data_IF_912279501700
#
_entry.id   IF_912279501700
#
_cell.length_a   1.000
_cell.length_b   1.000
_cell.length_c   1.000
_cell.angle_alpha   90.00
_cell.angle_beta   90.00
_cell.angle_gamma   90.00
#
_symmetry.space_group_name_H-M   'P 1'
#
loop_
_entity.id
_entity.type
_entity.pdbx_description
1 polymer ?
#
# COMPACT_ATOMS: atom_id res chain seq x y z
N UNK A 1 -10.39 -13.81 4.38
CA UNK A 1 -9.69 -15.30 4.55
C UNK A 1 -9.92 -16.11 6.04
N UNK A 2 -10.11 -15.39 6.81
CA UNK A 2 -10.78 -15.96 7.92
C UNK A 2 -12.17 -16.52 8.00
N UNK A 3 -12.85 -16.11 7.21
CA UNK A 3 -14.52 -16.49 7.65
C UNK A 3 -14.45 -17.62 7.20
N UNK A 4 -13.66 -18.22 6.38
CA UNK A 4 -13.88 -19.75 5.58
C UNK A 4 -12.65 -20.82 6.27
N UNK A 5 -12.17 -20.67 7.01
CA UNK A 5 -11.31 -21.82 8.07
C UNK A 5 -12.29 -23.22 8.22
N UNK A 6 -13.30 -23.03 9.01
CA UNK A 6 -14.10 -24.24 9.27
C UNK A 6 -14.05 -25.01 7.73
N UNK A 7 -14.44 -24.16 6.96
CA UNK A 7 -15.11 -24.74 5.57
C UNK A 7 -13.61 -25.41 4.96
N UNK A 8 -12.56 -25.03 5.52
CA UNK A 8 -11.52 -25.25 4.56
C UNK A 8 -10.92 -26.61 5.47
N UNK A 9 -11.08 -26.84 6.52
CA UNK A 9 -10.83 -28.26 7.49
C UNK A 9 -12.10 -29.14 7.32
N UNK A 10 -13.20 -28.48 6.96
CA UNK A 10 -14.15 -29.89 6.59
C UNK A 10 -13.74 -30.51 5.13
N UNK A 11 -13.11 -29.20 4.20
CA UNK A 11 -13.16 -30.29 2.85
C UNK A 11 -12.02 -31.01 2.86
N UNK A 12 -10.85 -30.78 3.50
CA UNK A 12 -9.67 -31.26 3.36
C UNK A 12 -9.80 -32.59 3.91
N UNK A 13 -10.84 -32.92 5.34
CA UNK A 13 -11.07 -33.78 6.24
C UNK A 13 -11.74 -34.59 5.20
N UNK A 14 -12.81 -34.16 4.27
CA UNK A 14 -13.58 -35.28 3.61
C UNK A 14 -12.50 -36.14 2.03
N UNK A 15 -11.12 -35.13 1.76
CA UNK A 15 -10.26 -35.66 0.90
C UNK A 15 -9.40 -37.09 1.78
N UNK A 16 -9.31 -36.75 3.07
CA UNK A 16 -8.60 -37.46 3.82
C UNK A 16 -9.03 -38.69 4.26
N UNK A 17 -10.75 -38.76 4.73
CA UNK A 17 -11.16 -39.60 5.31
C UNK A 17 -12.37 -40.18 4.33
N UNK A 18 -12.49 -39.80 3.00
CA UNK A 18 -13.89 -39.89 1.97
C UNK A 18 -13.16 -40.18 0.57
N UNK A 19 -12.16 -39.50 0.39
CA UNK A 19 -11.55 -38.93 -0.90
C UNK A 19 -12.14 -38.15 -1.51
N UNK A 20 -12.72 -37.62 -1.11
CA UNK A 20 -13.49 -36.19 -1.96
C UNK A 20 -12.71 -35.44 -2.56
N UNK A 21 -12.49 -35.38 -3.71
CA UNK A 21 -11.32 -34.63 -4.10
C UNK A 21 -12.35 -33.52 -4.71
N UNK A 22 -13.32 -33.44 -5.03
CA UNK A 22 -14.12 -32.76 -6.44
C UNK A 22 -14.59 -31.30 -5.41
N UNK A 23 -14.87 -31.87 -4.16
CA UNK A 23 -15.26 -30.29 -3.61
C UNK A 23 -14.25 -29.61 -3.23
N UNK A 24 -13.09 -30.21 -2.52
CA UNK A 24 -12.11 -29.48 -2.03
C UNK A 24 -11.60 -28.59 -3.44
N UNK A 25 -11.46 -29.57 -4.43
CA UNK A 25 -10.89 -28.54 -5.59
C UNK A 25 -11.75 -27.37 -5.92
N UNK A 26 -12.92 -27.43 -6.55
CA UNK A 26 -14.04 -26.63 -6.20
C UNK A 26 -13.85 -25.33 -5.60
N UNK A 27 -13.83 -25.33 -3.77
CA UNK A 27 -13.56 -24.91 -3.13
C UNK A 27 -11.88 -24.16 -3.28
N UNK A 28 -10.84 -24.69 -3.86
CA UNK A 28 -9.77 -24.23 -3.92
C UNK A 28 -9.83 -23.12 -4.96
N UNK A 29 -10.55 -23.59 -6.02
CA UNK A 29 -10.48 -22.73 -7.36
C UNK A 29 -11.22 -21.78 -7.47
N UNK A 30 -12.54 -21.71 -6.30
CA UNK A 30 -12.83 -20.54 -5.74
C UNK A 30 -12.73 -19.53 -4.81
N UNK A 31 -11.92 -19.88 -3.78
CA UNK A 31 -10.69 -19.16 -3.32
C UNK A 31 -9.36 -18.21 -3.92
N UNK A 32 -9.03 -18.91 -5.18
CA UNK A 32 -8.22 -18.40 -5.90
C UNK A 32 -8.62 -17.35 -6.55
N UNK A 33 -9.88 -17.21 -7.40
CA UNK A 33 -10.73 -16.30 -7.92
C UNK A 33 -11.08 -15.42 -7.25
N UNK A 34 -11.89 -15.87 -5.89
CA UNK A 34 -12.08 -14.60 -5.11
C UNK A 34 -10.88 -13.79 -4.49
N UNK A 35 -9.61 -14.17 -4.51
CA UNK A 35 -8.22 -13.61 -4.00
C UNK A 35 -8.25 -12.85 -5.33
N UNK A 36 -7.95 -13.31 -6.46
CA UNK A 36 -7.83 -12.64 -7.33
C UNK A 36 -8.49 -11.34 -8.28
N UNK A 37 -9.52 -11.65 -7.66
CA UNK A 37 -10.09 -10.58 -8.15
C UNK A 37 -10.72 -8.89 -6.97
N UNK A 38 -10.44 -9.62 -5.90
CA UNK A 38 -10.06 -8.76 -4.36
C UNK A 38 -8.54 -8.20 -4.51
N UNK A 39 -7.34 -8.64 -5.24
CA UNK A 39 -6.11 -8.29 -5.15
C UNK A 39 -6.12 -6.83 -6.78
N UNK A 40 -6.99 -7.60 -7.72
CA UNK A 40 -6.90 -6.61 -9.57
C UNK A 40 -7.72 -5.79 -8.19
N UNK A 41 -8.54 -5.95 -7.89
CA UNK A 41 -9.64 -4.35 -7.59
C UNK A 41 -8.85 -3.34 -6.71
N UNK A 42 -7.97 -4.19 -5.44
CA UNK A 42 -7.22 -3.31 -4.92
C UNK A 42 -5.73 -2.72 -5.15
N UNK A 43 -5.37 -3.49 -6.73
CA UNK A 43 -4.24 -2.83 -7.14
C UNK A 43 -4.79 -1.70 -8.31
N UNK A 44 -6.09 -1.91 -8.84
CA UNK A 44 -7.02 -0.62 -9.19
C UNK A 44 -6.92 0.55 -8.35
N UNK A 45 -7.43 0.59 -7.58
CA UNK A 45 -8.09 1.60 -6.29
C UNK A 45 -6.29 2.21 -6.13
N UNK A 46 -5.18 1.41 -5.40
CA UNK A 46 -3.83 2.09 -5.76
C UNK A 46 -3.42 2.46 -6.94
N UNK A 47 -3.85 2.54 -8.35
CA UNK A 47 -3.33 3.25 -9.58
C UNK A 47 -4.32 4.41 -9.22
N UNK A 48 -5.59 4.57 -9.16
CA UNK A 48 -6.17 5.92 -9.23
C UNK A 48 -6.12 6.41 -8.20
N UNK A 49 -5.31 6.45 -6.89
CA UNK A 49 -5.22 7.08 -5.74
C UNK A 49 -3.60 7.65 -6.12
N UNK A 50 -3.02 7.03 -6.77
CA UNK A 50 -1.67 7.38 -7.40
C UNK A 50 -1.68 8.76 -7.91
N UNK A 51 -2.59 8.32 -9.46
CA UNK A 51 -2.90 9.48 -10.48
C UNK A 51 -3.57 10.90 -9.47
N UNK A 52 -4.60 10.60 -8.44
CA UNK A 52 -4.88 11.66 -7.99
C UNK A 52 -4.13 12.57 -7.05
N UNK A 53 -2.90 11.66 -6.62
CA UNK A 53 -2.18 12.22 -5.85
C UNK A 53 -0.97 13.03 -6.47
N UNK A 54 -0.61 12.01 -7.48
CA UNK A 54 0.15 12.94 -8.75
C UNK A 54 -0.38 14.28 -9.26
N UNK A 55 -1.09 14.29 -9.40
CA UNK A 55 -2.40 15.68 -9.93
C UNK A 55 -2.31 16.48 -9.01
N UNK A 56 -2.71 16.21 -7.93
CA UNK A 56 -2.78 16.90 -6.45
C UNK A 56 -1.06 18.02 -5.85
N UNK A 57 -0.32 16.95 -6.23
CA UNK A 57 0.95 16.94 -5.61
C UNK A 57 1.51 18.44 -6.67
N UNK A 58 1.42 18.00 -8.04
CA UNK A 58 1.62 19.09 -8.87
C UNK A 58 1.09 20.42 -9.22
N UNK A 59 -0.52 20.43 -8.14
CA UNK A 59 -0.72 21.96 -8.27
C UNK A 59 -0.10 22.66 -6.88
N UNK A 60 -0.22 21.29 -5.21
CA UNK A 60 0.01 21.95 -4.07
C UNK A 60 1.59 22.30 -4.14
N UNK A 61 2.20 21.59 -4.52
CA UNK A 61 3.62 21.42 -4.12
C UNK A 61 4.20 22.68 -5.04
N UNK A 62 5.52 23.41 -4.34
CA UNK A 62 6.20 23.73 -4.96
C UNK A 62 7.19 23.43 -6.25
N UNK A 63 7.27 23.88 -7.42
CA UNK A 63 8.05 23.42 -8.43
C UNK A 63 9.41 22.61 -8.14
N UNK A 64 9.69 23.00 -7.53
CA UNK A 64 11.31 22.82 -6.83
C UNK A 64 11.34 21.36 -6.11
N UNK A 65 9.47 20.90 -5.49
CA UNK A 65 9.54 19.69 -4.92
C UNK A 65 9.18 18.43 -5.21
N UNK A 66 8.27 19.03 -6.51
CA UNK A 66 7.49 18.16 -7.16
C UNK A 66 8.46 17.32 -8.04
N UNK A 67 8.18 16.11 -7.75
CA UNK A 67 8.57 15.06 -9.14
C UNK A 67 7.55 14.00 -8.74
N UNK A 68 7.45 13.24 -10.03
CA UNK A 68 6.94 11.76 -10.20
C UNK A 68 7.18 10.75 -9.22
N UNK A 69 8.96 10.89 -9.72
CA UNK A 69 9.45 9.74 -8.55
C UNK A 69 9.35 9.81 -6.97
N UNK A 70 9.21 11.21 -6.69
CA UNK A 70 8.84 11.44 -5.14
C UNK A 70 8.04 10.58 -4.63
N UNK A 71 6.70 11.23 -5.56
CA UNK A 71 5.21 10.31 -5.27
C UNK A 71 5.57 9.18 -5.55
N UNK A 72 5.81 8.60 -5.95
CA UNK A 72 6.00 7.06 -6.30
C UNK A 72 6.41 6.49 -5.52
N UNK A 73 7.73 7.10 -5.01
CA UNK A 73 8.14 6.67 -3.43
C UNK A 73 7.48 6.54 -2.21
N UNK A 74 6.93 7.69 -2.29
CA UNK A 74 5.16 7.32 -1.33
C UNK A 74 4.26 6.27 -1.38
N UNK A 75 4.58 6.03 -2.69
CA UNK A 75 3.58 4.55 -3.12
C UNK A 75 4.46 2.93 -2.60
N UNK A 76 5.59 2.90 -2.90
CA UNK A 76 6.54 2.05 -2.44
C UNK A 76 6.38 1.59 -0.84
N UNK A 77 6.71 3.15 0.32
CA UNK A 77 6.56 3.16 0.84
C UNK A 77 5.34 3.90 1.70
N UNK A 78 4.45 3.11 2.43
CA UNK A 78 3.73 4.12 3.23
C UNK A 78 3.97 4.98 4.46
N UNK A 79 5.15 4.56 4.89
CA UNK A 79 5.77 5.02 5.84
C UNK A 79 6.77 5.52 5.26
N UNK A 80 7.50 6.75 5.11
CA UNK A 80 8.71 7.77 4.66
C UNK A 80 9.46 8.03 5.82
N UNK A 81 10.57 8.20 5.20
CA UNK A 81 11.79 8.68 6.10
C UNK A 81 12.70 9.69 5.47
N UNK A 82 13.17 10.68 6.03
CA UNK A 82 14.66 11.18 4.92
C UNK A 82 15.50 10.43 4.53
N UNK A 83 15.73 9.24 5.27
CA UNK A 83 16.90 8.71 4.72
C UNK A 83 16.61 7.58 3.44
N UNK A 84 14.98 7.53 2.97
CA UNK A 84 14.41 6.65 2.14
C UNK A 84 14.82 7.42 0.63
N UNK A 85 14.64 9.13 0.79
CA UNK A 85 14.54 9.45 -0.09
C UNK A 85 16.48 10.02 -0.80
N UNK A 86 17.01 10.17 0.31
CA UNK A 86 18.41 10.36 0.47
C UNK A 86 19.06 8.79 -0.28
N UNK A 87 18.55 7.47 0.45
CA UNK A 87 18.99 6.15 -0.56
C UNK A 87 18.72 6.09 -1.77
N UNK A 88 17.16 6.74 -2.23
CA UNK A 88 17.02 6.90 -3.74
C UNK A 88 17.59 8.26 -4.80
N UNK A 89 18.33 8.52 -4.46
CA UNK A 89 19.07 9.88 -4.67
C UNK A 89 18.54 10.89 -4.74
N UNK A 90 17.27 11.20 -4.34
CA UNK A 90 16.11 12.69 -5.02
C UNK A 90 16.53 13.15 -4.31
N UNK A 91 17.30 13.36 -3.43
CA UNK A 91 17.57 14.40 -2.66
C UNK A 91 18.94 14.68 -1.45
N UNK A 92 19.59 15.36 -1.39
CA UNK A 92 20.53 15.44 -0.16
C UNK A 92 19.80 15.50 1.27
N UNK A 93 20.53 15.05 2.28
CA UNK A 93 19.65 15.27 3.80
C UNK A 93 18.59 16.10 4.24
N UNK A 94 19.19 17.45 3.73
CA UNK A 94 18.55 18.96 4.11
C UNK A 94 17.35 18.75 3.50
N UNK A 95 17.82 18.69 2.38
CA UNK A 95 16.37 19.11 0.98
C UNK A 95 15.34 17.86 0.98
N UNK A 96 15.79 16.52 1.06
CA UNK A 96 14.95 15.85 1.38
C UNK A 96 14.00 16.08 2.79
N UNK A 97 14.43 16.51 4.05
CA UNK A 97 14.11 16.90 5.06
C UNK A 97 12.97 17.79 4.52
N UNK A 98 13.25 19.16 3.65
CA UNK A 98 12.30 19.99 3.29
C UNK A 98 11.19 19.55 2.71
N UNK A 99 11.68 18.85 1.70
CA UNK A 99 10.22 18.05 0.79
C UNK A 99 8.96 16.96 1.85
N UNK A 100 10.20 16.45 2.73
CA UNK A 100 8.62 15.70 3.50
C UNK A 100 8.19 17.04 3.85
N UNK A 101 8.54 17.51 5.14
CA UNK A 101 7.66 19.05 5.52
C UNK A 101 6.52 19.47 3.86
N UNK A 102 7.02 19.95 3.43
CA UNK A 102 5.93 20.57 2.14
C UNK A 102 4.88 19.78 1.76
N UNK A 103 5.33 18.49 1.22
CA UNK A 103 4.45 17.28 1.67
C UNK A 103 3.57 17.03 2.84
N UNK A 104 4.06 17.18 3.57
CA UNK A 104 3.03 17.01 5.37
C UNK A 104 1.80 18.60 4.99
N UNK A 105 2.74 20.20 4.78
CA UNK A 105 2.02 21.26 4.56
C UNK A 105 0.94 21.22 3.45
N UNK A 106 0.99 20.27 2.37
CA UNK A 106 0.04 20.11 1.11
C UNK A 106 -0.85 18.90 1.76
N UNK A 107 -1.05 18.62 2.52
CA UNK A 107 -1.98 17.28 3.55
C UNK A 107 -1.53 16.09 2.64
N UNK A 108 -0.53 16.10 1.73
CA UNK A 108 -0.35 14.33 1.47
C UNK A 108 0.09 13.48 2.17
N UNK A 109 1.04 14.05 3.11
CA UNK A 109 1.78 12.97 4.64
C UNK A 109 1.01 13.69 5.94
N UNK A 110 1.45 12.65 6.87
CA UNK A 110 1.15 13.36 8.13
C UNK A 110 2.99 12.73 8.91
N UNK A 111 3.46 13.63 9.98
CA UNK A 111 4.32 13.05 10.81
C UNK A 111 3.81 12.39 11.72
N UNK A 112 4.72 11.62 12.26
CA UNK A 112 4.32 11.22 13.67
C UNK A 112 5.94 10.39 14.12
N UNK A 113 6.04 10.99 15.40
CA UNK A 113 7.43 10.81 16.37
C UNK A 113 7.17 10.08 16.43
N UNK A 114 8.35 8.47 16.30
CA UNK A 114 8.63 7.27 16.77
C UNK A 114 9.99 7.05 16.87
N UNK A 115 9.79 7.10 18.46
CA UNK A 115 11.37 6.87 19.61
C UNK A 115 12.55 8.66 18.51
N UNK A 116 13.23 8.05 18.17
CA UNK A 116 13.90 9.20 18.43
C UNK A 116 13.97 9.71 16.61
N UNK A 117 13.21 8.82 15.73
CA UNK A 117 12.90 9.13 14.09
C UNK A 117 11.41 9.64 14.21
N UNK A 118 11.51 10.71 13.05
CA UNK A 118 10.26 11.16 12.43
C UNK A 118 9.94 10.37 11.23
N UNK A 119 8.32 9.98 11.39
CA UNK A 119 8.14 8.92 10.22
C UNK A 119 6.78 10.03 9.54
N UNK A 120 6.62 9.92 8.11
CA UNK A 120 5.86 10.55 7.22
C UNK A 120 4.65 9.46 6.30
N UNK A 121 3.48 9.29 6.96
CA UNK A 121 2.77 8.86 7.14
C UNK A 121 1.94 9.03 5.71
N UNK A 122 2.02 8.55 4.33
CA UNK A 122 0.39 8.34 3.38
C UNK A 122 -0.78 7.89 3.98
N UNK A 123 -1.11 8.26 4.65
CA UNK A 123 -2.62 8.49 5.48
C UNK A 123 -3.75 7.37 4.61
N UNK A 124 -3.71 8.00 3.12
CA UNK A 124 -4.89 7.77 2.21
C UNK A 124 -4.44 6.39 2.01
N UNK A 125 -3.33 6.49 1.51
CA UNK A 125 -2.56 4.90 1.29
C UNK A 125 -2.83 4.06 2.02
N UNK A 126 -2.34 3.75 3.31
CA UNK A 126 -2.46 3.17 4.44
C UNK A 126 -4.05 2.82 4.93
N UNK A 127 -4.65 3.44 4.18
CA UNK A 127 -6.23 3.25 4.73
C UNK A 127 -6.70 2.33 3.65
N UNK A 128 -5.87 2.62 2.37
CA UNK A 128 -6.42 1.86 1.43
C UNK A 128 -6.03 0.17 1.28
N UNK A 129 -4.57 0.13 2.12
CA UNK A 129 -3.96 -0.99 2.50
C UNK A 129 -4.20 -1.56 3.94
N UNK A 130 -5.40 -0.91 4.38
CA UNK A 130 -5.89 -1.94 5.49
C UNK A 130 -7.47 -2.44 5.43
N UNK A 131 -8.09 -1.51 4.31
CA UNK A 131 -9.13 -2.19 4.02
C UNK A 131 -9.45 -3.55 3.50
#
# INVERSE_FOLDING_TARGET
MISHKPEYYSLLRGVTEQQDWEPWLIFMLKAVEVTAEKTMKRIDDIRILLDEILEEAKHKLPDRVYSKELIELLFEQPYCKVKFLVDRNLAKRQTAADYLKELERAGILKSKQVGREMLYLNTRLYELLSS
#
